data_IF_902118811861
#
_entry.id   IF_902118811861
#
_cell.length_a   1.000
_cell.length_b   1.000
_cell.length_c   1.000
_cell.angle_alpha   90.00
_cell.angle_beta   90.00
_cell.angle_gamma   90.00
#
_symmetry.space_group_name_H-M   'P 1'
#
loop_
_entity.id
_entity.type
_entity.pdbx_description
1 polymer ?
#
# COMPACT_ATOMS: atom_id res chain seq x y z
N UNK A 1 -21.07 3.28 -1.86
CA UNK A 1 -20.98 1.92 -2.53
C UNK A 1 -19.65 1.70 -3.32
N UNK A 2 -18.90 1.79 -2.81
CA UNK A 2 -17.64 1.55 -3.96
C UNK A 2 -17.72 0.20 -4.79
N UNK A 3 -18.25 0.48 -5.92
CA UNK A 3 -18.21 -0.06 -7.02
C UNK A 3 -17.50 -1.69 -6.62
N UNK A 4 -18.65 -3.40 -7.22
CA UNK A 4 -17.31 -3.87 -7.58
C UNK A 4 -16.16 -4.01 -8.66
N UNK A 5 -14.87 -4.16 -7.82
CA UNK A 5 -13.65 -3.98 -8.73
C UNK A 5 -13.83 -5.06 -10.08
N UNK A 6 -14.04 -4.52 -10.84
CA UNK A 6 -14.08 -5.37 -12.31
C UNK A 6 -12.55 -5.37 -12.15
N UNK A 7 -11.73 -6.41 -11.78
CA UNK A 7 -10.11 -6.63 -12.19
C UNK A 7 -9.43 -7.32 -11.35
N UNK A 8 -8.21 -7.56 -12.10
CA UNK A 8 -7.43 -8.54 -10.63
C UNK A 8 -6.50 -7.32 -9.97
N UNK A 9 -6.69 -6.79 -8.52
CA UNK A 9 -6.06 -6.10 -7.80
C UNK A 9 -5.15 -6.49 -7.68
N UNK A 10 -3.99 -5.78 -7.02
CA UNK A 10 -2.56 -5.96 -6.69
C UNK A 10 -2.67 -5.50 -5.53
N UNK A 11 -2.01 -6.30 -4.61
CA UNK A 11 -1.90 -5.31 -3.22
C UNK A 11 -0.21 -5.39 -2.87
N UNK A 12 0.08 -3.74 -2.59
CA UNK A 12 1.59 -3.82 -2.38
C UNK A 12 1.79 -3.53 -1.20
N UNK A 13 2.86 -3.66 -0.10
CA UNK A 13 2.25 -2.68 1.22
C UNK A 13 3.85 -3.20 1.78
N UNK A 14 4.05 -2.55 2.56
CA UNK A 14 5.82 -2.67 3.69
C UNK A 14 5.66 -3.76 4.24
N UNK A 15 6.78 -4.33 4.00
CA UNK A 15 7.18 -5.48 4.58
C UNK A 15 7.50 -5.91 5.70
N UNK A 16 7.86 -5.07 7.00
CA UNK A 16 8.65 -5.26 8.07
C UNK A 16 7.67 -5.03 9.58
N UNK A 17 6.59 -3.84 9.06
CA UNK A 17 6.28 -3.57 10.64
C UNK A 17 4.43 -3.39 10.42
N UNK A 18 3.47 -3.86 11.54
CA UNK A 18 1.94 -4.16 11.78
C UNK A 18 1.36 -2.79 10.97
N UNK A 19 2.03 -1.92 10.67
CA UNK A 19 1.23 -0.95 10.08
C UNK A 19 0.98 -1.13 8.36
N UNK A 20 1.94 -1.55 8.04
CA UNK A 20 2.29 -2.23 6.45
C UNK A 20 1.50 -3.79 6.23
N UNK A 21 2.09 -4.46 7.48
CA UNK A 21 1.25 -5.65 7.63
C UNK A 21 -0.58 -5.61 7.59
N UNK A 22 -0.99 -4.37 8.37
CA UNK A 22 -2.48 -4.65 8.66
C UNK A 22 -2.77 -3.55 7.43
N UNK A 23 -2.53 -2.45 6.84
CA UNK A 23 -3.26 -2.11 5.77
C UNK A 23 -3.42 -3.04 4.35
N UNK A 24 -2.27 -3.86 4.40
CA UNK A 24 -2.41 -5.26 3.42
C UNK A 24 -3.41 -6.11 3.63
N UNK A 25 -3.50 -6.36 5.20
CA UNK A 25 -4.40 -7.18 5.37
C UNK A 25 -5.96 -6.85 5.14
N UNK A 26 -6.21 -5.38 5.62
CA UNK A 26 -7.50 -4.68 5.55
C UNK A 26 -8.01 -4.79 3.84
N UNK A 27 -6.92 -4.52 2.89
CA UNK A 27 -6.84 -4.46 1.67
C UNK A 27 -7.42 -5.83 0.86
N UNK A 28 -6.68 -6.90 1.62
CA UNK A 28 -6.75 -8.17 1.11
C UNK A 28 -8.28 -8.77 0.94
N UNK A 29 -9.00 -7.92 2.21
CA UNK A 29 -10.21 -8.69 3.34
C UNK A 29 -11.44 -7.71 1.94
N UNK A 30 -10.86 -6.67 1.76
CA UNK A 30 -12.12 -5.74 1.46
C UNK A 30 -11.83 -5.77 -0.33
N UNK A 31 -10.82 -6.49 -1.06
CA UNK A 31 -11.17 -6.41 -2.11
C UNK A 31 -11.26 -7.73 -2.97
N UNK A 32 -11.35 -8.74 -1.54
CA UNK A 32 -11.40 -10.59 -1.91
C UNK A 32 -9.77 -10.70 -3.10
N UNK A 33 -8.62 -9.87 -2.86
CA UNK A 33 -7.31 -10.35 -3.72
C UNK A 33 -6.95 -11.10 -2.75
N UNK A 34 -5.89 -12.10 -4.10
CA UNK A 34 -4.92 -12.88 -3.39
C UNK A 34 -3.42 -12.74 -4.16
N UNK A 35 -3.42 -11.40 -4.76
CA UNK A 35 -2.27 -10.68 -5.13
C UNK A 35 -1.02 -10.06 -4.15
N UNK A 36 -0.79 -10.64 -3.10
CA UNK A 36 -0.35 -9.58 -2.00
C UNK A 36 1.53 -9.81 -2.49
N UNK A 37 2.05 -8.87 -2.21
CA UNK A 37 2.98 -8.36 -2.55
C UNK A 37 3.97 -7.64 -1.40
N UNK A 38 4.77 -7.82 -0.61
CA UNK A 38 5.18 -7.27 0.79
C UNK A 38 6.88 -6.85 0.03
N UNK A 39 7.09 -5.53 0.10
CA UNK A 39 8.13 -4.86 -0.51
C UNK A 39 8.77 -4.06 0.67
N UNK A 40 10.11 -3.72 0.72
CA UNK A 40 10.89 -2.86 1.13
C UNK A 40 11.07 -1.36 0.49
N UNK A 41 12.58 -0.94 0.67
CA UNK A 41 12.80 -0.01 -0.04
C UNK A 41 13.86 -0.15 -0.94
N UNK A 42 14.53 -1.41 -0.61
CA UNK A 42 15.58 -2.08 -1.97
C UNK A 42 15.27 -1.88 -3.20
N UNK A 43 15.84 -1.31 -4.39
CA UNK A 43 15.38 -0.93 -5.34
C UNK A 43 15.19 -2.33 -6.28
N UNK A 44 15.55 -3.35 -6.00
CA UNK A 44 15.59 -4.64 -6.74
C UNK A 44 14.55 -5.37 -6.81
N UNK A 45 13.65 -4.97 -5.44
CA UNK A 45 12.64 -5.50 -5.29
C UNK A 45 11.57 -4.97 -5.75
N UNK A 46 11.74 -3.54 -5.98
CA UNK A 46 10.58 -3.10 -7.37
C UNK A 46 10.83 -3.47 -8.82
N UNK A 47 11.86 -3.17 -9.18
CA UNK A 47 12.40 -4.31 -10.21
C UNK A 47 11.74 -5.42 -10.63
N UNK A 48 11.89 -6.24 -9.37
CA UNK A 48 10.76 -7.90 -9.45
C UNK A 48 9.94 -7.89 -9.74
N UNK A 49 8.76 -6.75 -8.24
CA UNK A 49 7.75 -6.23 -8.51
C UNK A 49 7.26 -5.74 -10.13
N UNK A 50 7.97 -4.80 -10.66
CA UNK A 50 7.46 -4.13 -11.46
C UNK A 50 7.59 -5.04 -12.56
N UNK A 51 8.10 -6.50 -12.92
CA UNK A 51 8.54 -7.62 -13.69
C UNK A 51 7.24 -7.91 -13.47
N UNK A 52 6.80 -8.30 -12.68
CA UNK A 52 5.35 -9.04 -12.03
C UNK A 52 4.04 -8.54 -12.36
N UNK A 53 4.16 -7.00 -12.13
CA UNK A 53 3.09 -5.93 -12.66
C UNK A 53 2.66 -6.28 -14.05
N UNK A 54 3.91 -6.08 -14.86
CA UNK A 54 4.14 -5.44 -16.46
C UNK A 54 3.56 -7.73 -16.91
N UNK A 55 3.68 -8.23 -16.37
CA UNK A 55 3.23 -9.68 -16.41
C UNK A 55 1.75 -9.80 -16.52
N UNK A 56 1.04 -9.32 -14.97
CA UNK A 56 -0.03 -9.07 -15.01
C UNK A 56 -1.03 -8.25 -16.33
N UNK A 57 -0.61 -6.84 -15.94
CA UNK A 57 -1.37 -6.14 -17.01
C UNK A 57 -1.12 -6.70 -18.70
N UNK A 58 -0.10 -7.47 -19.10
CA UNK A 58 0.00 -8.29 -20.28
C UNK A 58 -1.41 -9.49 -20.71
N UNK A 59 -1.52 -9.96 -19.24
CA UNK A 59 -2.27 -10.97 -19.15
C UNK A 59 -4.34 -10.36 -19.53
N UNK A 60 -4.38 -9.65 -18.56
CA UNK A 60 -5.50 -9.18 -18.62
C UNK A 60 -5.76 -8.02 -19.10
N UNK A 61 -5.03 -6.64 -20.00
CA UNK A 61 -4.97 -5.90 -20.54
C UNK A 61 -5.25 -4.20 -20.06
N UNK A 62 -5.78 -4.87 -18.62
CA UNK A 62 -5.73 -3.95 -17.42
C UNK A 62 -5.18 -4.56 -16.32
N UNK A 63 -5.13 -3.39 -15.37
CA UNK A 63 -3.94 -3.50 -13.61
C UNK A 63 -4.48 -2.55 -12.69
N UNK A 64 -4.97 -2.93 -11.76
CA UNK A 64 -5.47 -1.92 -10.57
C UNK A 64 -4.00 -2.33 -9.58
N UNK A 65 -3.56 -1.62 -9.18
CA UNK A 65 -2.76 -1.41 -7.38
C UNK A 65 -3.16 -0.90 -6.94
N UNK A 66 -3.16 -1.45 -5.76
CA UNK A 66 -3.47 -0.76 -4.42
C UNK A 66 -2.20 -0.57 -3.62
N UNK A 67 -1.75 0.60 -3.53
CA UNK A 67 0.09 0.36 -2.87
C UNK A 67 -0.41 1.00 -1.29
N UNK A 68 0.42 0.21 -0.31
CA UNK A 68 0.11 0.75 1.18
C UNK A 68 1.64 1.12 1.80
N UNK A 69 1.51 2.27 2.53
CA UNK A 69 2.48 2.45 3.95
C UNK A 69 3.98 2.65 3.19
N UNK A 70 3.94 3.06 1.73
CA UNK A 70 5.56 3.41 1.42
C UNK A 70 5.13 4.39 0.67
N UNK A 71 6.63 5.12 1.11
CA UNK A 71 7.04 6.50 0.36
C UNK A 71 8.27 6.73 -0.28
N UNK A 72 8.56 5.51 -1.47
CA UNK A 72 9.49 5.48 -1.62
C UNK A 72 10.22 6.73 -2.49
N UNK A 73 11.23 6.69 -2.76
CA UNK A 73 12.16 7.86 -4.04
C UNK A 73 11.71 7.59 -5.75
N UNK A 74 11.60 8.74 -5.60
CA UNK A 74 11.18 8.66 -7.34
C UNK A 74 11.96 7.87 -8.25
N UNK A 75 13.11 7.18 -7.91
CA UNK A 75 13.55 5.96 -8.77
C UNK A 75 12.45 4.69 -8.67
N UNK A 76 12.12 4.73 -7.61
CA UNK A 76 11.14 3.26 -7.52
C UNK A 76 9.78 4.06 -8.30
N UNK A 77 9.14 5.11 -8.04
CA UNK A 77 8.04 5.63 -9.33
C UNK A 77 8.44 4.99 -10.66
N UNK A 78 10.02 5.99 -11.13
CA UNK A 78 10.06 4.95 -12.24
C UNK A 78 10.35 3.86 -12.62
N UNK A 79 10.66 3.10 -12.01
CA UNK A 79 10.85 1.53 -12.31
C UNK A 79 9.39 1.44 -12.72
N UNK A 80 8.37 1.75 -11.95
CA UNK A 80 7.01 0.97 -12.02
C UNK A 80 6.11 1.50 -13.07
N UNK A 81 6.90 2.99 -13.49
CA UNK A 81 5.91 3.83 -14.54
C UNK A 81 6.87 2.79 -16.04
N UNK A 82 8.00 2.89 -16.02
CA UNK A 82 8.46 1.95 -16.87
C UNK A 82 8.53 0.56 -17.33
N UNK A 83 7.83 -0.10 -16.03
CA UNK A 83 7.10 -1.51 -16.28
C UNK A 83 5.90 -1.72 -16.74
N UNK A 84 5.08 -0.56 -16.65
CA UNK A 84 3.42 -0.25 -17.02
C UNK A 84 3.51 0.47 -17.98
N UNK A 85 4.27 0.60 -18.75
CA UNK A 85 4.30 1.89 -19.63
C UNK A 85 3.23 1.71 -20.85
N UNK A 86 3.54 0.47 -21.01
CA UNK A 86 2.93 -0.25 -22.50
C UNK A 86 1.15 -1.05 -21.85
N UNK A 87 1.28 -0.91 -20.71
CA UNK A 87 -0.18 -1.14 -20.13
C UNK A 87 -1.21 -0.51 -20.68
N UNK A 88 -1.98 -0.94 -21.29
CA UNK A 88 -3.22 -0.23 -22.16
C UNK A 88 -4.13 0.59 -20.99
N UNK A 89 -4.49 -0.05 -19.96
CA UNK A 89 -5.51 0.45 -18.75
C UNK A 89 -4.49 0.37 -17.31
N UNK A 90 -4.33 0.92 -16.72
CA UNK A 90 -3.76 0.99 -15.46
C UNK A 90 -4.01 2.17 -14.53
N UNK A 91 -4.72 1.72 -13.26
CA UNK A 91 -4.65 2.91 -12.03
C UNK A 91 -3.87 2.32 -10.66
N UNK A 92 -3.52 2.97 -9.85
CA UNK A 92 -2.57 3.08 -8.80
C UNK A 92 -3.37 3.71 -7.78
N UNK A 93 -3.89 3.12 -6.74
CA UNK A 93 -4.21 3.86 -5.52
C UNK A 93 -3.35 3.78 -4.31
N UNK A 94 -2.20 4.91 -3.74
CA UNK A 94 -1.85 4.53 -2.85
C UNK A 94 -2.09 5.35 -1.54
N UNK A 95 -2.12 4.58 -0.54
CA UNK A 95 -2.83 5.04 0.50
C UNK A 95 -1.25 5.02 1.68
N UNK A 96 -1.20 5.85 1.79
CA UNK A 96 -0.22 6.21 2.87
C UNK A 96 -0.21 7.51 4.18
N UNK A 97 0.79 7.44 4.90
CA UNK A 97 0.73 8.63 6.00
C UNK A 97 2.28 9.04 6.23
N UNK A 98 3.23 8.91 5.06
CA UNK A 98 4.11 9.10 5.53
C UNK A 98 4.24 10.48 5.04
N UNK A 99 5.70 11.61 4.95
CA UNK A 99 5.88 12.39 4.42
C UNK A 99 6.83 12.17 3.19
N UNK A 100 6.25 12.85 2.07
CA UNK A 100 6.78 12.64 0.79
C UNK A 100 7.69 13.65 0.28
N UNK A 101 8.55 13.32 -0.49
CA UNK A 101 9.42 14.72 -1.00
C UNK A 101 8.32 15.07 -1.76
N UNK A 102 8.32 16.73 -2.35
CA UNK A 102 7.12 17.31 -3.22
C UNK A 102 7.74 16.88 -4.48
N UNK A 103 8.55 16.69 -4.75
CA UNK A 103 9.32 16.02 -6.05
C UNK A 103 8.90 14.58 -6.72
N UNK A 104 8.71 13.97 -5.68
CA UNK A 104 8.17 12.68 -5.90
C UNK A 104 6.73 12.73 -5.92
N UNK A 105 5.96 13.51 -4.99
CA UNK A 105 4.52 13.68 -5.22
C UNK A 105 4.32 14.42 -6.99
N UNK A 106 4.81 15.21 -7.17
CA UNK A 106 4.84 15.62 -8.34
C UNK A 106 4.87 15.13 -9.55
N UNK A 107 6.04 13.64 -9.71
CA UNK A 107 6.31 13.14 -10.47
C UNK A 107 5.48 11.85 -10.36
N UNK A 108 4.70 11.46 -9.39
CA UNK A 108 3.72 10.69 -9.51
C UNK A 108 2.41 11.31 -9.85
N UNK A 109 2.03 12.31 -9.52
CA UNK A 109 0.67 12.70 -9.91
C UNK A 109 1.15 13.18 -11.51
N UNK A 110 1.73 13.81 -12.10
CA UNK A 110 2.49 13.45 -13.21
C UNK A 110 1.94 12.25 -13.67
N UNK A 111 2.11 11.43 -13.64
CA UNK A 111 1.54 10.06 -14.32
C UNK A 111 0.53 10.32 -14.57
N UNK A 112 -0.33 10.74 -14.22
CA UNK A 112 -2.17 10.64 -14.30
C UNK A 112 -2.81 9.67 -14.10
N UNK A 113 -1.87 8.33 -13.80
CA UNK A 113 -2.70 6.90 -13.23
C UNK A 113 -3.02 6.55 -11.64
N UNK A 114 -1.60 7.64 -11.11
CA UNK A 114 -2.06 7.33 -9.65
C UNK A 114 -2.52 8.42 -8.41
N UNK A 115 -3.58 7.80 -7.80
CA UNK A 115 -4.47 8.43 -7.14
C UNK A 115 -3.64 8.39 -5.37
N UNK A 116 -3.24 9.72 -4.98
CA UNK A 116 -2.46 9.52 -3.54
C UNK A 116 -3.65 9.63 -2.41
N UNK A 117 -3.61 8.96 -1.59
CA UNK A 117 -4.26 9.10 -0.58
C UNK A 117 -3.59 9.27 0.84
N UNK A 118 -3.05 10.51 1.23
CA UNK A 118 -2.41 10.49 1.98
C UNK A 118 -2.53 11.58 3.43
N UNK A 119 -2.73 10.55 4.47
CA UNK A 119 -3.15 11.71 5.54
C UNK A 119 -2.41 11.03 6.90
N UNK A 120 -1.88 12.10 7.15
CA UNK A 120 -0.72 11.80 8.01
C UNK A 120 -1.16 11.97 9.64
N UNK A 121 -2.52 12.07 9.99
CA UNK A 121 -3.14 12.09 11.59
C UNK A 121 -3.34 10.84 11.90
N UNK A 122 -3.25 9.96 10.65
CA UNK A 122 -3.33 8.39 11.25
C UNK A 122 -2.32 7.42 10.43
N UNK A 123 -2.24 5.71 10.51
CA UNK A 123 -1.39 5.14 10.25
C UNK A 123 -2.34 4.64 8.61
N UNK A 124 -1.35 4.09 8.65
CA UNK A 124 -1.28 3.10 7.12
C UNK A 124 -2.72 2.41 7.26
N UNK A 125 -2.78 1.70 8.05
CA UNK A 125 -3.77 0.90 8.67
C UNK A 125 -4.76 1.67 8.48
N UNK A 126 -4.78 2.36 9.50
CA UNK A 126 -6.23 3.21 9.61
C UNK A 126 -6.83 4.14 8.27
N UNK A 127 -5.57 4.00 7.50
CA UNK A 127 -6.09 5.13 6.22
C UNK A 127 -6.40 4.00 5.61
N UNK A 128 -5.92 2.83 5.57
CA UNK A 128 -6.85 1.61 4.79
C UNK A 128 -8.08 1.90 5.43
N UNK A 129 -8.37 1.57 6.55
CA UNK A 129 -9.81 1.05 7.17
C UNK A 129 -10.94 2.08 6.40
N UNK A 130 -10.27 3.24 6.56
CA UNK A 130 -10.99 4.95 5.84
C UNK A 130 -11.29 4.60 4.52
N UNK A 131 -10.05 4.20 3.52
CA UNK A 131 -10.33 3.87 2.11
C UNK A 131 -11.32 3.30 1.59
N UNK A 132 -11.33 1.96 2.37
CA UNK A 132 -12.83 1.34 2.49
C UNK A 132 -14.21 1.04 3.23
N UNK A 133 -13.86 2.20 3.76
CA UNK A 133 -14.84 2.88 4.57
C UNK A 133 -15.35 1.50 5.65
N UNK A 134 -14.37 0.79 6.40
CA UNK A 134 -14.33 -0.38 6.88
C UNK A 134 -13.98 0.36 8.20
N UNK A 135 -13.57 1.16 8.76
CA UNK A 135 -13.07 1.98 10.14
C UNK A 135 -14.14 1.65 11.52
N UNK A 136 -15.45 1.47 11.18
CA UNK A 136 -16.24 0.93 12.39
C UNK A 136 -16.46 -0.42 12.45
N UNK A 137 -15.79 -1.33 11.38
CA UNK A 137 -15.66 -2.57 11.62
C UNK A 137 -15.18 -3.34 12.90
N UNK A 138 -15.54 -3.52 13.99
CA UNK A 138 -15.02 -3.92 15.25
C UNK A 138 -14.56 -5.15 15.18
N UNK A 139 -13.86 -5.96 14.09
CA UNK A 139 -13.36 -7.12 13.64
C UNK A 139 -11.88 -6.22 13.15
N UNK A 140 -11.85 -5.08 12.74
CA UNK A 140 -10.28 -4.73 12.79
C UNK A 140 -9.88 -3.75 13.85
N UNK A 141 -10.83 -3.67 14.99
CA UNK A 141 -10.13 -2.89 16.25
C UNK A 141 -8.67 -3.63 16.55
N UNK A 142 -8.63 -4.17 16.91
CA UNK A 142 -7.53 -5.13 17.59
C UNK A 142 -6.24 -4.62 16.45
N UNK A 143 -6.51 -4.79 15.14
CA UNK A 143 -5.56 -4.33 14.08
C UNK A 143 -5.18 -2.45 14.31
N UNK A 144 -5.75 -2.06 14.55
CA UNK A 144 -5.74 -0.60 14.06
C UNK A 144 -5.43 -0.03 15.37
N UNK A 145 -5.58 -0.72 16.57
CA UNK A 145 -5.00 -0.67 17.89
C UNK A 145 -3.91 -0.84 17.94
N UNK A 146 -3.43 -2.08 17.43
CA UNK A 146 -1.45 -2.10 17.42
C UNK A 146 -1.41 -1.55 16.18
N UNK A 147 -1.81 -1.29 15.28
CA UNK A 147 -0.81 -0.62 14.12
C UNK A 147 -0.36 1.09 14.46
N UNK A 148 -1.57 1.43 15.48
CA UNK A 148 -1.33 2.74 16.16
C UNK A 148 -0.25 2.98 17.33
N UNK A 149 0.10 1.60 17.99
CA UNK A 149 0.32 1.54 19.30
C UNK A 149 1.76 1.62 19.20
N UNK A 150 2.23 0.62 18.08
CA UNK A 150 3.89 0.45 17.43
C UNK A 150 4.00 1.52 16.18
N UNK A 151 3.42 2.41 15.75
CA UNK A 151 3.76 3.01 14.73
C UNK A 151 4.11 4.43 15.31
N UNK A 152 3.22 4.70 16.64
CA UNK A 152 3.69 5.76 17.09
C UNK A 152 4.23 5.82 18.50
N UNK A 153 5.12 4.77 18.82
CA UNK A 153 5.93 4.35 19.50
C UNK A 153 4.80 4.41 20.97
N UNK A 154 4.13 4.05 21.04
CA UNK A 154 3.20 4.44 22.47
C UNK A 154 3.28 3.18 23.62
N UNK A 155 3.46 1.70 22.72
CA UNK A 155 3.77 1.03 23.02
C UNK A 155 2.96 0.52 24.66
N UNK A 156 1.32 0.81 24.60
CA UNK A 156 0.70 0.51 25.54
C UNK A 156 0.10 -0.90 25.76
N UNK A 157 -0.10 -1.57 24.28
CA UNK A 157 -0.72 -2.84 24.67
C UNK A 157 0.82 -3.96 24.70
N UNK A 158 0.15 -5.16 25.28
CA UNK A 158 1.68 -5.89 25.26
C UNK A 158 2.52 -6.84 24.70
N UNK A 159 1.34 -6.58 23.42
CA UNK A 159 1.85 -7.24 22.40
C UNK A 159 2.50 -6.52 21.10
N UNK A 160 3.10 -4.97 21.51
CA UNK A 160 3.56 -4.29 20.80
C UNK A 160 4.36 -3.84 21.60
N UNK A 161 5.07 -4.43 22.28
CA UNK A 161 6.56 -3.89 22.98
C UNK A 161 7.83 -4.49 22.63
N UNK A 162 8.80 -3.73 22.08
CA UNK A 162 9.83 -4.36 21.38
C UNK A 162 10.47 -5.17 22.07
N UNK A 163 10.44 -6.48 21.02
CA UNK A 163 11.44 -7.75 21.39
C UNK A 163 13.11 -7.09 21.90
N UNK A 164 13.36 -7.32 23.02
CA UNK A 164 14.82 -6.71 24.04
C UNK A 164 14.78 -8.15 23.52
N UNK A 165 16.08 -8.77 22.91
CA UNK A 165 17.12 -10.40 23.13
C UNK A 165 17.70 -9.64 24.40
N UNK A 166 17.20 -10.13 25.92
CA UNK A 166 18.02 -9.97 27.06
C UNK A 166 18.96 -11.43 26.94
#
# INVERSE_FOLDING_TARGET
MVGAVSGQVYIVSHEEDVDGIGSAAIALRSTGSRRLYLVGYDPSAWVDLGGLLRKGCRSEGSIEILVSDLNPGKRHIEILAESLRDCPSKKISWVDHHVWREEVLSFAESLGYIDLYIDRSRTATENMARFFNVDNDSALKPLLELSRDTDYGLFRHPLSEPLTDT
#
